data_IF_427750791913
#
_entry.id   IF_427750791913
#
_cell.length_a   1.000
_cell.length_b   1.000
_cell.length_c   1.000
_cell.angle_alpha   90.00
_cell.angle_beta   90.00
_cell.angle_gamma   90.00
#
_symmetry.space_group_name_H-M   'P 1'
#
loop_
_entity.id
_entity.type
_entity.pdbx_description
1 polymer ?
#
# COMPACT_ATOMS: atom_id res chain seq x y z
N UNK A 1 -8.19 -42.07 16.34
CA UNK A 1 -9.19 -41.28 16.90
C UNK A 1 -8.32 -40.06 17.17
N UNK A 2 -6.70 -39.37 16.81
CA UNK A 2 -6.44 -38.08 16.88
C UNK A 2 -6.70 -37.43 16.29
N UNK A 3 -7.04 -38.11 14.58
CA UNK A 3 -7.90 -36.80 14.18
C UNK A 3 -9.42 -36.59 14.07
N UNK A 4 -9.81 -37.31 15.17
CA UNK A 4 -11.11 -36.43 15.03
C UNK A 4 -11.19 -35.56 16.12
N UNK A 5 -10.04 -35.53 17.32
CA UNK A 5 -9.75 -34.54 17.95
C UNK A 5 -9.45 -32.83 17.47
N UNK A 6 -8.91 -33.07 16.16
CA UNK A 6 -8.18 -32.01 15.63
C UNK A 6 -9.61 -31.29 14.93
N UNK A 7 -10.20 -31.72 14.59
CA UNK A 7 -11.47 -31.51 13.28
C UNK A 7 -12.77 -30.85 14.83
N UNK A 8 -12.81 -31.05 16.19
CA UNK A 8 -13.59 -30.19 17.00
C UNK A 8 -12.95 -28.83 17.27
N UNK A 9 -11.45 -29.11 17.74
CA UNK A 9 -10.67 -28.02 17.90
C UNK A 9 -10.29 -26.52 16.97
N UNK A 10 -10.62 -26.71 15.49
CA UNK A 10 -11.26 -26.28 14.15
C UNK A 10 -12.50 -25.49 14.32
N UNK A 11 -13.46 -26.79 14.76
CA UNK A 11 -14.83 -26.13 14.71
C UNK A 11 -14.98 -25.02 15.81
N UNK A 12 -14.18 -25.40 16.86
CA UNK A 12 -14.86 -24.62 18.30
C UNK A 12 -14.17 -22.94 17.79
N UNK A 13 -13.00 -22.99 17.12
CA UNK A 13 -12.90 -21.85 17.15
C UNK A 13 -12.86 -20.82 15.66
N UNK A 14 -13.55 -21.40 14.95
CA UNK A 14 -14.78 -20.45 14.14
C UNK A 14 -15.59 -19.86 14.17
N UNK A 15 -16.63 -20.78 15.08
CA UNK A 15 -17.74 -20.50 15.68
C UNK A 15 -18.05 -19.08 16.46
N UNK A 16 -16.71 -18.31 16.89
CA UNK A 16 -16.59 -16.92 17.75
C UNK A 16 -16.40 -16.16 17.04
N UNK A 17 -15.39 -16.58 15.67
CA UNK A 17 -14.96 -15.57 14.49
C UNK A 17 -16.16 -15.08 13.75
N UNK A 18 -16.60 -15.63 13.30
CA UNK A 18 -17.67 -15.60 12.25
C UNK A 18 -19.13 -15.54 13.05
N UNK A 19 -19.54 -15.31 14.20
CA UNK A 19 -20.46 -14.72 15.47
C UNK A 19 -20.31 -13.15 15.62
N UNK A 20 -18.75 -12.74 15.49
CA UNK A 20 -18.41 -11.85 16.05
C UNK A 20 -18.52 -10.56 14.28
N UNK A 21 -17.75 -11.26 13.68
CA UNK A 21 -18.57 -10.70 12.21
C UNK A 21 -18.98 -10.13 11.94
N UNK A 22 -20.64 -11.09 12.53
CA UNK A 22 -21.91 -10.83 12.14
C UNK A 22 -22.48 -9.51 12.50
N UNK A 23 -21.69 -9.19 14.11
CA UNK A 23 -22.47 -8.01 14.70
C UNK A 23 -21.99 -6.42 14.50
N UNK A 24 -21.02 -6.34 13.22
CA UNK A 24 -19.86 -5.19 12.58
C UNK A 24 -21.10 -4.97 11.22
N UNK A 25 -21.96 -3.73 11.84
CA UNK A 25 -22.36 -3.36 10.47
C UNK A 25 -21.31 -3.20 9.40
N UNK A 26 -21.29 -3.62 7.98
CA UNK A 26 -20.25 -3.18 7.22
C UNK A 26 -20.30 -1.70 6.59
N UNK A 27 -21.10 -1.16 6.54
CA UNK A 27 -22.15 -0.72 6.07
C UNK A 27 -21.38 0.93 7.11
N UNK A 28 -21.26 1.62 8.11
CA UNK A 28 -21.07 2.55 8.63
C UNK A 28 -19.15 2.98 8.65
N UNK A 29 -18.44 1.75 8.56
CA UNK A 29 -17.15 2.03 8.51
C UNK A 29 -16.32 2.36 7.11
N UNK A 30 -17.33 1.93 6.27
CA UNK A 30 -17.27 2.48 4.42
C UNK A 30 -17.46 3.96 4.41
N UNK A 31 -18.44 5.06 5.03
CA UNK A 31 -19.25 5.73 5.10
C UNK A 31 -18.01 6.81 5.10
N UNK A 32 -16.83 6.61 5.80
CA UNK A 32 -15.81 8.29 5.69
C UNK A 32 -15.34 7.96 4.06
N UNK A 33 -14.85 6.97 3.23
CA UNK A 33 -14.59 7.27 2.26
C UNK A 33 -15.54 7.96 0.81
N UNK A 34 -17.02 7.60 1.68
CA UNK A 34 -18.21 7.95 0.50
C UNK A 34 -19.23 9.00 0.74
N UNK A 35 -18.60 9.33 1.86
CA UNK A 35 -19.60 10.70 2.79
C UNK A 35 -19.08 11.33 3.45
N UNK A 36 -19.47 13.00 3.89
CA UNK A 36 -18.85 13.97 4.58
C UNK A 36 -17.71 13.36 5.66
N UNK A 37 -16.51 13.43 5.59
CA UNK A 37 -15.27 13.53 6.69
C UNK A 37 -14.73 14.24 7.82
N UNK A 38 -15.93 15.23 7.82
CA UNK A 38 -16.05 15.69 9.44
C UNK A 38 -16.79 14.86 10.41
N UNK A 39 -17.62 14.06 10.27
CA UNK A 39 -18.32 13.43 11.44
C UNK A 39 -17.63 12.48 12.28
N UNK A 40 -16.68 11.46 11.68
CA UNK A 40 -15.84 10.90 12.12
C UNK A 40 -14.54 10.50 12.54
N UNK A 41 -14.24 11.11 13.59
CA UNK A 41 -12.57 11.54 14.41
C UNK A 41 -12.31 10.01 14.82
N UNK A 42 -11.16 9.64 14.23
CA UNK A 42 -10.71 8.42 15.16
C UNK A 42 -10.74 8.04 16.80
N UNK A 43 -12.06 7.09 16.74
CA UNK A 43 -12.06 7.16 18.09
C UNK A 43 -11.05 6.07 19.39
N UNK A 44 -10.06 6.51 19.62
CA UNK A 44 -9.45 5.78 20.58
C UNK A 44 -9.79 5.04 22.04
N UNK A 45 -11.12 5.76 22.21
CA UNK A 45 -11.49 5.74 23.41
C UNK A 45 -12.31 3.82 23.22
N UNK A 46 -13.25 3.66 21.87
CA UNK A 46 -13.66 2.38 21.33
C UNK A 46 -12.31 1.58 20.81
N UNK A 47 -11.56 2.00 20.50
CA UNK A 47 -9.99 1.10 20.10
C UNK A 47 -9.55 0.57 21.45
N UNK A 48 -9.77 0.95 22.18
CA UNK A 48 -8.60 0.72 23.64
C UNK A 48 -10.04 0.06 24.24
N UNK A 49 -10.88 -0.57 24.09
CA UNK A 49 -11.79 -1.68 24.11
C UNK A 49 -11.52 -3.09 24.31
N UNK A 50 -11.81 -3.69 24.87
CA UNK A 50 -11.33 -5.36 25.27
C UNK A 50 -11.85 -5.91 23.74
N UNK A 51 -12.72 -5.52 23.33
CA UNK A 51 -13.14 -6.34 21.91
C UNK A 51 -12.51 -5.81 20.47
N UNK A 52 -12.41 -4.56 20.09
CA UNK A 52 -11.52 -4.19 19.26
C UNK A 52 -9.76 -5.03 19.64
N UNK A 53 -9.34 -4.78 20.81
CA UNK A 53 -8.27 -5.12 21.03
C UNK A 53 -7.89 -6.81 21.04
N UNK A 54 -8.89 -7.17 21.27
CA UNK A 54 -8.88 -8.39 21.15
C UNK A 54 -9.11 -8.77 19.67
N UNK A 55 -9.80 -8.48 18.55
CA UNK A 55 -9.59 -8.70 17.01
C UNK A 55 -8.27 -8.27 17.02
N UNK A 56 -7.12 -6.88 16.84
CA UNK A 56 -6.01 -6.68 16.96
C UNK A 56 -5.20 -8.13 17.16
N UNK A 57 -5.39 -8.25 18.49
CA UNK A 57 -4.27 -9.20 18.96
C UNK A 57 -4.53 -10.44 17.91
N UNK A 58 -6.12 -11.35 17.84
CA UNK A 58 -6.09 -12.39 17.06
C UNK A 58 -5.67 -12.34 15.53
N UNK A 59 -6.21 -11.02 14.72
CA UNK A 59 -5.45 -11.24 13.82
C UNK A 59 -3.67 -11.10 13.73
N UNK A 60 -3.07 -10.06 14.71
CA UNK A 60 -1.67 -10.25 14.74
C UNK A 60 -1.47 -11.50 15.16
N UNK A 61 -1.78 -12.30 15.94
CA UNK A 61 -1.45 -13.81 16.53
C UNK A 61 -1.52 -14.47 14.90
N UNK A 62 -2.70 -14.43 14.43
CA UNK A 62 -2.80 -15.18 12.89
C UNK A 62 -1.97 -15.02 12.25
N UNK A 63 -1.58 -13.34 12.12
CA UNK A 63 -0.60 -13.00 10.69
C UNK A 63 0.77 -14.17 11.56
N UNK A 64 1.34 -13.50 13.13
CA UNK A 64 2.77 -13.99 13.26
C UNK A 64 2.38 -15.69 13.18
N UNK A 65 1.63 -16.27 13.49
CA UNK A 65 1.43 -17.88 13.30
C UNK A 65 1.54 -18.36 11.80
N UNK A 66 0.92 -17.64 10.73
CA UNK A 66 0.78 -17.64 9.19
C UNK A 66 2.22 -17.06 9.20
N UNK A 67 3.13 -16.75 9.70
CA UNK A 67 4.44 -15.79 8.80
C UNK A 67 5.26 -17.19 9.61
N UNK A 68 5.31 -17.49 10.60
CA UNK A 68 6.44 -18.93 11.34
C UNK A 68 5.87 -20.06 10.81
N UNK A 69 4.91 -20.34 10.09
CA UNK A 69 4.16 -21.81 9.64
C UNK A 69 4.77 -21.37 7.98
N UNK A 70 4.84 -20.43 7.59
CA UNK A 70 5.75 -20.05 6.33
C UNK A 70 6.87 -20.23 6.51
N UNK A 71 7.59 -19.83 7.57
CA UNK A 71 9.58 -20.03 7.78
C UNK A 71 9.38 -21.16 7.81
N UNK A 72 8.73 -22.44 8.77
CA UNK A 72 8.83 -23.85 8.62
C UNK A 72 9.02 -24.33 7.84
N UNK A 73 8.13 -24.11 6.92
CA UNK A 73 7.75 -24.56 5.08
C UNK A 73 8.84 -24.28 4.56
N UNK A 74 9.68 -23.77 4.76
CA UNK A 74 11.29 -23.48 3.89
C UNK A 74 10.50 -22.25 2.87
N UNK A 75 9.63 -21.54 3.81
CA UNK A 75 9.73 -20.20 2.57
C UNK A 75 8.94 -20.27 1.26
N UNK A 76 8.19 -21.48 1.29
CA UNK A 76 7.66 -21.92 0.04
C UNK A 76 5.78 -21.67 0.24
N UNK A 77 5.65 -20.85 -0.77
CA UNK A 77 3.89 -20.00 -1.10
C UNK A 77 2.73 -21.11 -1.10
N UNK A 78 1.69 -20.76 -0.03
CA UNK A 78 0.49 -21.25 -0.06
C UNK A 78 -0.43 -21.18 -1.25
N UNK A 79 -0.19 -19.91 -1.90
CA UNK A 79 -0.64 -19.84 -3.21
C UNK A 79 0.33 -20.43 -4.76
N UNK A 80 -0.17 -21.29 -5.53
CA UNK A 80 0.89 -21.38 -6.84
C UNK A 80 1.31 -20.36 -7.40
N UNK A 81 2.52 -20.55 -7.61
CA UNK A 81 3.04 -19.67 -8.69
C UNK A 81 2.49 -19.56 -9.87
N UNK A 82 3.55 -18.26 -10.55
CA UNK A 82 2.58 -17.90 -12.59
C UNK A 82 3.01 -19.36 -12.63
N UNK A 83 3.86 -20.33 -12.58
CA UNK A 83 4.77 -21.26 -13.09
C UNK A 83 3.29 -22.54 -13.35
N UNK A 84 2.16 -22.65 -12.25
CA UNK A 84 1.37 -23.12 -12.15
C UNK A 84 -0.02 -22.80 -12.90
N UNK A 85 0.27 -21.77 -13.74
CA UNK A 85 -0.64 -21.20 -14.66
C UNK A 85 -0.05 -21.78 -15.92
N UNK A 86 0.96 -22.00 -16.16
CA UNK A 86 1.53 -22.64 -17.18
C UNK A 86 2.20 -20.85 -17.79
N UNK A 87 2.69 -19.81 -17.15
CA UNK A 87 3.84 -18.96 -17.30
C UNK A 87 5.13 -19.89 -17.37
N UNK A 88 5.60 -18.92 -19.17
CA UNK A 88 6.81 -19.65 -19.51
C UNK A 88 7.79 -18.51 -18.82
N UNK A 89 9.51 -18.89 -18.88
CA UNK A 89 10.34 -18.03 -18.09
C UNK A 89 10.70 -16.89 -18.99
N UNK A 90 9.84 -16.68 -20.14
CA UNK A 90 10.17 -15.34 -20.57
C UNK A 90 8.75 -14.48 -20.39
N UNK A 91 8.36 -14.97 -20.42
CA UNK A 91 6.77 -14.59 -20.13
C UNK A 91 7.08 -14.13 -18.56
N UNK A 92 7.67 -14.24 -17.82
CA UNK A 92 7.73 -14.05 -16.27
C UNK A 92 8.84 -13.13 -16.56
N UNK A 93 9.94 -13.27 -16.76
CA UNK A 93 10.72 -12.20 -17.00
C UNK A 93 10.44 -10.90 -17.20
N UNK A 94 9.47 -10.82 -18.45
CA UNK A 94 9.04 -9.82 -18.80
C UNK A 94 8.00 -9.06 -17.84
N UNK A 95 6.78 -9.98 -17.22
CA UNK A 95 6.32 -9.35 -16.28
C UNK A 95 6.47 -8.78 -14.99
N UNK A 96 7.67 -9.09 -14.23
CA UNK A 96 8.21 -8.79 -13.48
C UNK A 96 9.10 -7.50 -14.32
N UNK A 97 9.67 -7.59 -15.45
CA UNK A 97 10.63 -5.93 -15.61
C UNK A 97 9.26 -4.99 -15.95
N UNK A 98 7.90 -5.46 -16.07
CA UNK A 98 7.27 -4.60 -16.82
C UNK A 98 6.40 -3.90 -15.26
N UNK A 99 6.51 -4.75 -13.89
CA UNK A 99 5.79 -4.77 -12.48
C UNK A 99 6.13 -2.72 -12.36
N UNK A 100 7.48 -2.31 -12.21
CA UNK A 100 7.51 -1.19 -11.99
C UNK A 100 6.82 0.16 -12.77
N UNK A 101 6.61 -0.25 -13.89
CA UNK A 101 5.97 0.33 -15.01
C UNK A 101 4.28 0.80 -14.55
N UNK A 102 4.05 -0.81 -14.60
CA UNK A 102 2.74 -0.88 -14.08
C UNK A 102 2.08 -0.43 -12.82
N UNK A 103 3.17 -0.46 -11.71
CA UNK A 103 2.63 0.33 -10.65
C UNK A 103 3.32 1.93 -10.30
N UNK A 104 3.88 2.04 -11.61
CA UNK A 104 4.21 3.43 -11.92
C UNK A 104 2.78 4.04 -12.45
N UNK A 105 2.30 3.56 -13.26
CA UNK A 105 1.07 4.19 -13.66
C UNK A 105 -0.63 3.99 -12.71
N UNK A 106 -0.05 3.31 -12.40
CA UNK A 106 -1.42 2.57 -11.05
C UNK A 106 -1.17 3.82 -10.34
N UNK A 107 -0.45 4.39 -9.84
CA UNK A 107 0.19 5.13 -8.38
C UNK A 107 -0.01 6.89 -9.35
N UNK A 108 -0.01 6.88 -10.38
CA UNK A 108 0.59 8.51 -11.40
C UNK A 108 -1.62 8.63 -11.46
N UNK A 109 -1.83 7.58 -11.58
CA UNK A 109 -3.20 8.02 -12.05
C UNK A 109 -4.20 8.60 -11.06
N UNK A 110 -4.28 7.70 -9.89
CA UNK A 110 -5.01 8.69 -8.50
C UNK A 110 -4.45 10.15 -8.55
N UNK A 111 -2.71 10.34 -8.15
CA UNK A 111 -1.84 11.54 -7.71
C UNK A 111 -2.34 12.87 -9.02
N UNK A 112 -2.65 12.32 -10.21
CA UNK A 112 -2.92 13.44 -10.91
C UNK A 112 -4.74 13.83 -10.34
N UNK A 113 -5.16 13.25 -10.53
CA UNK A 113 -6.76 13.25 -10.84
C UNK A 113 -7.08 14.35 -9.21
N UNK A 114 -6.27 13.62 -8.12
CA UNK A 114 -5.79 13.85 -6.56
C UNK A 114 -5.51 16.02 -6.51
N UNK A 115 -4.30 16.18 -7.19
CA UNK A 115 -3.30 17.02 -7.47
C UNK A 115 -4.54 18.33 -8.62
N UNK A 116 -5.28 17.82 -9.54
CA UNK A 116 -5.67 18.18 -10.18
C UNK A 116 -7.00 18.75 -9.07
N UNK A 117 -7.44 18.27 -8.60
CA UNK A 117 -8.90 18.48 -7.81
C UNK A 117 -8.52 19.45 -6.14
N UNK A 118 -7.08 19.81 -6.17
CA UNK A 118 -6.80 19.98 -4.83
C UNK A 118 -6.74 19.36 -3.62
N UNK A 119 -6.75 18.12 -4.26
CA UNK A 119 -6.82 17.54 -2.24
C UNK A 119 -5.71 16.50 -2.78
N UNK A 120 -4.99 16.11 -1.67
CA UNK A 120 -3.62 15.38 -1.30
C UNK A 120 -3.54 13.82 -1.62
N UNK A 121 -3.21 13.29 -2.30
CA UNK A 121 -3.16 11.99 -1.99
C UNK A 121 -4.89 10.53 -2.51
N UNK A 122 -5.56 11.50 -1.40
CA UNK A 122 -7.09 10.75 -1.39
C UNK A 122 -7.91 11.75 -1.28
N UNK A 123 -9.24 12.31 -2.24
CA UNK A 123 -9.73 13.20 -2.17
C UNK A 123 -10.33 13.67 -1.11
N UNK A 124 -10.78 12.95 0.55
CA UNK A 124 -10.97 13.44 1.80
C UNK A 124 -9.78 14.07 2.13
N UNK A 125 -8.47 14.74 1.35
CA UNK A 125 -7.64 15.81 2.05
C UNK A 125 -7.88 16.93 1.81
N UNK A 126 -8.77 17.50 1.78
CA UNK A 126 -8.87 18.57 0.88
C UNK A 126 -7.84 19.95 1.54
N UNK A 127 -6.96 20.33 0.47
CA UNK A 127 -6.36 21.55 0.75
C UNK A 127 -6.42 23.19 1.07
N UNK A 128 -5.89 23.69 2.85
CA UNK A 128 -6.11 24.82 2.69
C UNK A 128 -5.91 25.76 1.59
N UNK A 129 -6.63 26.69 1.04
CA UNK A 129 -6.60 27.93 0.67
C UNK A 129 -5.29 27.97 -0.93
N UNK A 130 -4.42 28.99 -0.64
CA UNK A 130 -3.33 28.53 -1.88
C UNK A 130 -2.55 27.61 -1.56
N UNK A 131 -2.55 26.99 -1.07
CA UNK A 131 -1.83 25.23 -1.10
C UNK A 131 -2.17 24.22 -1.94
N UNK A 132 -3.66 24.53 -2.49
CA UNK A 132 -3.87 23.50 -3.34
C UNK A 132 -3.21 23.65 -4.53
N UNK A 133 -2.59 24.95 -4.66
CA UNK A 133 -2.11 25.04 -5.99
C UNK A 133 -1.15 24.85 -6.02
N UNK A 134 0.04 24.94 -5.02
CA UNK A 134 0.90 24.60 -5.02
C UNK A 134 1.19 22.96 -4.49
N UNK A 135 0.89 22.34 -3.57
CA UNK A 135 0.86 21.46 -3.68
C UNK A 135 0.03 20.12 -4.39
N UNK A 136 -1.00 20.92 -5.15
CA UNK A 136 -1.67 19.90 -6.23
C UNK A 136 -0.91 20.21 -7.61
N UNK A 137 -0.25 21.62 -7.70
CA UNK A 137 0.46 21.03 -8.81
C UNK A 137 2.02 20.35 -8.69
N UNK A 138 2.60 19.94 -7.48
CA UNK A 138 3.93 19.39 -7.17
C UNK A 138 3.10 17.95 -7.06
N UNK A 139 1.90 17.75 -6.84
CA UNK A 139 1.89 16.01 -7.05
C UNK A 139 1.43 15.70 -8.30
N UNK A 140 0.86 16.37 -8.98
CA UNK A 140 1.27 16.62 -10.36
C UNK A 140 1.93 16.37 -10.92
N UNK A 141 2.81 16.98 -10.93
CA UNK A 141 4.29 17.14 -11.06
C UNK A 141 4.93 15.35 -11.39
N UNK A 142 4.77 14.85 -10.08
CA UNK A 142 5.41 14.15 -9.41
C UNK A 142 4.14 12.53 -10.05
N UNK A 143 3.14 12.85 -10.30
CA UNK A 143 2.06 11.59 -11.19
C UNK A 143 2.95 11.98 -12.42
N UNK A 144 3.14 13.24 -13.36
CA UNK A 144 3.24 12.79 -14.74
C UNK A 144 4.85 12.40 -14.84
N UNK A 145 5.31 12.30 -14.02
CA UNK A 145 7.05 11.96 -13.99
C UNK A 145 7.19 10.63 -13.86
N UNK A 146 5.81 10.07 -12.58
CA UNK A 146 5.48 8.60 -12.60
C UNK A 146 4.68 8.23 -13.77
N UNK A 147 4.02 8.93 -14.44
CA UNK A 147 3.45 8.33 -15.37
C UNK A 147 4.38 7.76 -16.76
N UNK A 148 5.40 8.99 -17.20
CA UNK A 148 6.01 8.61 -18.51
C UNK A 148 7.44 8.14 -17.67
N UNK A 149 7.91 8.30 -16.62
CA UNK A 149 8.79 7.41 -16.19
C UNK A 149 10.22 8.44 -16.38
N UNK A 150 10.18 9.88 -16.34
CA UNK A 150 10.98 11.03 -16.47
C UNK A 150 11.08 11.60 -15.18
N UNK A 151 12.11 11.98 -14.66
CA UNK A 151 12.41 12.53 -13.20
C UNK A 151 12.07 11.24 -12.12
N UNK A 152 12.55 9.97 -12.02
CA UNK A 152 11.53 9.26 -11.09
C UNK A 152 11.87 9.31 -9.81
N UNK A 153 13.76 9.18 -9.64
CA UNK A 153 14.00 9.47 -8.62
C UNK A 153 13.90 10.62 -7.60
N UNK A 154 13.96 11.96 -8.31
CA UNK A 154 13.21 13.19 -7.89
C UNK A 154 11.79 13.18 -7.67
N UNK A 155 11.04 12.57 -8.18
CA UNK A 155 9.92 12.49 -8.08
C UNK A 155 9.28 11.48 -6.57
N UNK A 156 10.08 10.51 -6.42
CA UNK A 156 9.73 9.84 -5.52
C UNK A 156 10.30 10.21 -4.05
N UNK A 157 11.65 11.12 -4.10
CA UNK A 157 12.06 11.97 -3.23
C UNK A 157 10.94 13.09 -2.82
N UNK A 158 10.27 13.92 -4.00
CA UNK A 158 9.11 14.81 -4.14
C UNK A 158 8.02 13.96 -3.43
N UNK A 159 7.44 12.76 -3.78
CA UNK A 159 6.42 12.15 -3.54
C UNK A 159 6.43 11.96 -1.54
N UNK A 160 7.57 11.25 -1.12
CA UNK A 160 8.21 11.24 0.12
C UNK A 160 7.63 12.30 0.70
N UNK A 161 8.13 13.66 0.08
CA UNK A 161 8.35 15.00 0.89
C UNK A 161 6.41 15.62 1.24
N UNK A 162 6.07 15.27 -0.15
CA UNK A 162 4.42 15.61 -0.12
C UNK A 162 3.66 14.83 1.40
N UNK A 163 4.39 13.69 1.40
CA UNK A 163 3.66 12.67 2.59
C UNK A 163 3.79 13.42 3.86
N UNK A 164 5.61 14.16 3.67
CA UNK A 164 5.26 14.81 5.39
C UNK A 164 5.05 16.13 5.39
N UNK A 165 4.95 16.80 4.69
CA UNK A 165 4.49 18.19 4.29
C UNK A 165 3.05 18.39 4.34
N UNK A 166 2.03 17.05 4.05
CA UNK A 166 0.95 16.78 4.28
C UNK A 166 -0.05 17.02 6.08
N UNK A 167 1.05 16.17 6.58
CA UNK A 167 0.99 16.16 8.37
C UNK A 167 0.23 17.43 8.94
N UNK A 168 1.39 18.92 9.21
CA UNK A 168 1.02 20.02 9.47
C UNK A 168 -0.43 20.64 8.96
N UNK A 169 -1.37 20.07 7.52
CA UNK A 169 -1.59 20.52 6.86
C UNK A 169 -3.07 20.00 6.65
N UNK A 170 -3.23 18.66 6.80
CA UNK A 170 -4.31 18.09 6.85
C UNK A 170 -4.19 17.07 7.91
N UNK A 171 -2.92 16.87 8.17
CA UNK A 171 -3.39 15.96 9.74
C UNK A 171 -2.73 14.95 9.67
N UNK A 172 -2.12 14.65 10.85
CA UNK A 172 -1.32 12.97 11.17
C UNK A 172 -2.14 11.65 10.67
N UNK A 173 -3.72 11.57 10.87
CA UNK A 173 -4.41 10.39 11.05
C UNK A 173 -4.82 10.31 9.43
N UNK A 174 -5.07 11.38 8.50
CA UNK A 174 -5.60 11.34 7.29
C UNK A 174 -3.95 11.11 6.55
N UNK A 175 -3.02 11.06 6.78
CA UNK A 175 -1.35 10.96 6.11
C UNK A 175 -1.42 9.52 6.45
N UNK A 176 -1.53 8.94 7.89
CA UNK A 176 -1.37 7.28 8.32
C UNK A 176 -2.05 6.64 7.39
N UNK A 177 -3.60 6.92 6.93
CA UNK A 177 -4.29 6.10 5.72
C UNK A 177 -3.73 5.73 4.79
N UNK A 178 -2.86 6.80 4.18
CA UNK A 178 -2.29 7.19 2.48
C UNK A 178 -0.85 6.85 2.94
N UNK A 179 -0.31 6.22 3.74
CA UNK A 179 1.22 5.95 4.47
C UNK A 179 1.80 5.09 3.04
N UNK A 180 1.02 4.37 2.31
CA UNK A 180 1.27 3.46 1.43
C UNK A 180 2.38 4.21 0.18
N UNK A 181 1.73 5.19 -0.04
CA UNK A 181 2.40 6.56 -0.93
C UNK A 181 4.00 6.58 -0.33
N UNK A 182 4.67 6.64 1.03
CA UNK A 182 5.75 6.63 1.43
C UNK A 182 6.55 4.74 0.88
N UNK A 183 5.67 3.89 0.74
CA UNK A 183 6.20 2.79 0.40
C UNK A 183 6.58 2.67 -1.14
N UNK A 184 5.74 3.69 -2.04
CA UNK A 184 6.23 3.60 -3.28
C UNK A 184 7.01 4.70 -3.48
N UNK A 185 7.02 5.71 -2.66
CA UNK A 185 8.01 6.37 -3.08
C UNK A 185 9.43 5.95 -2.80
N UNK A 186 9.54 4.61 -1.75
CA UNK A 186 10.51 4.00 -1.61
C UNK A 186 10.71 2.89 -2.57
N UNK A 187 9.80 2.01 -3.12
CA UNK A 187 9.72 1.69 -4.30
C UNK A 187 10.50 2.44 -5.58
N UNK A 188 9.86 3.17 -5.85
CA UNK A 188 10.62 4.21 -6.95
C UNK A 188 11.93 4.60 -6.73
N UNK A 189 12.39 4.92 -6.09
CA UNK A 189 13.63 5.41 -5.45
C UNK A 189 14.56 4.36 -5.80
N UNK A 190 13.91 3.16 -5.15
CA UNK A 190 14.72 2.08 -5.00
C UNK A 190 15.20 1.49 -6.45
N UNK A 191 14.12 0.91 -7.41
CA UNK A 191 13.94 0.22 -8.36
C UNK A 191 13.71 0.90 -9.72
N UNK A 192 13.06 2.38 -9.96
CA UNK A 192 12.99 3.16 -10.77
C UNK A 192 12.29 2.75 -11.28
N UNK A 193 11.77 3.47 -12.89
CA UNK A 193 10.47 3.38 -13.55
C UNK A 193 10.84 1.72 -14.72
N UNK A 194 11.85 1.13 -14.23
CA UNK A 194 12.01 -0.14 -15.36
C UNK A 194 12.09 -0.02 -16.56
N UNK A 195 12.22 -0.78 -17.58
CA UNK A 195 12.77 -0.65 -18.71
C UNK A 195 12.12 0.55 -20.00
N UNK A 196 10.92 0.93 -19.49
CA UNK A 196 10.46 2.22 -20.46
C UNK A 196 10.17 3.04 -19.73
N UNK A 197 11.39 3.44 -19.18
CA UNK A 197 11.29 5.19 -18.30
C UNK A 197 12.15 5.36 -19.42
N UNK A 198 11.17 7.15 -19.52
CA UNK A 198 12.12 8.35 -20.02
C UNK A 198 13.45 8.62 -19.56
N UNK A 199 13.80 8.49 -18.24
CA UNK A 199 15.04 8.25 -17.67
C UNK A 199 16.48 7.33 -18.33
N UNK A 200 15.75 6.68 -18.86
CA UNK A 200 17.04 5.46 -19.08
C UNK A 200 17.09 6.22 -20.84
N UNK A 201 16.10 7.20 -21.50
CA UNK A 201 17.17 7.50 -22.76
C UNK A 201 17.32 8.61 -22.71
N UNK A 202 17.27 9.77 -21.57
CA UNK A 202 17.73 11.12 -21.59
C UNK A 202 18.26 11.62 -20.28
N UNK A 203 18.27 10.75 -19.35
CA UNK A 203 18.77 10.76 -17.70
C UNK A 203 19.32 9.85 -17.42
N UNK A 204 20.06 8.88 -17.91
CA UNK A 204 20.60 7.49 -17.09
C UNK A 204 21.26 7.31 -16.53
N UNK A 205 21.68 8.82 -15.62
CA UNK A 205 22.52 8.57 -14.27
C UNK A 205 21.66 9.02 -13.11
N UNK A 206 20.11 8.77 -13.25
CA UNK A 206 18.96 9.18 -12.32
C UNK A 206 18.72 7.63 -12.72
N UNK A 207 19.02 6.78 -13.39
CA UNK A 207 18.66 5.18 -12.85
C UNK A 207 19.43 4.61 -11.20
N UNK A 208 18.67 3.80 -10.86
CA UNK A 208 19.30 3.00 -9.39
C UNK A 208 19.83 1.61 -9.72
N UNK A 209 21.30 1.84 -9.43
CA UNK A 209 22.14 0.87 -9.54
C UNK A 209 20.87 -0.76 -9.09
N UNK A 210 21.46 -2.00 -10.12
CA UNK A 210 20.29 -2.74 -9.98
C UNK A 210 20.31 -3.66 -8.73
N UNK A 211 21.59 -3.53 -7.99
CA UNK A 211 21.40 -3.95 -6.20
C UNK A 211 20.36 -3.66 -5.41
N UNK A 212 19.94 -2.25 -5.77
CA UNK A 212 18.62 -1.80 -4.96
C UNK A 212 17.29 -2.49 -4.87
N UNK A 213 17.43 -2.74 -6.69
CA UNK A 213 16.17 -3.36 -7.07
C UNK A 213 15.62 -4.51 -5.64
N UNK A 214 16.52 -5.54 -5.16
CA UNK A 214 16.02 -6.58 -4.35
C UNK A 214 15.17 -5.92 -3.04
N UNK A 215 15.56 -4.60 -2.82
CA UNK A 215 14.90 -4.04 -1.66
C UNK A 215 13.32 -3.04 -2.22
N UNK A 216 13.48 -3.03 -3.37
CA UNK A 216 12.19 -2.17 -3.77
C UNK A 216 10.79 -2.98 -3.07
N UNK A 217 11.03 -4.54 -3.14
CA UNK A 217 9.93 -4.50 -3.25
C UNK A 217 9.51 -5.19 -1.81
N UNK A 218 10.11 -5.14 -0.94
CA UNK A 218 10.02 -5.22 0.48
C UNK A 218 9.41 -3.92 1.11
N UNK A 219 10.47 -2.57 0.55
CA UNK A 219 9.93 -1.72 0.42
C UNK A 219 8.43 -0.86 0.43
N UNK A 220 7.82 -1.25 -0.57
CA UNK A 220 6.12 -1.24 -1.09
C UNK A 220 5.99 -2.15 -0.21
N UNK A 221 6.13 -3.69 0.40
CA UNK A 221 5.49 -3.99 1.07
C UNK A 221 5.11 -3.28 2.55
N UNK A 222 6.02 -3.33 3.33
CA UNK A 222 6.04 -2.15 4.02
C UNK A 222 5.34 -1.30 4.26
N UNK A 223 5.01 -0.67 2.98
CA UNK A 223 3.94 0.62 2.94
C UNK A 223 3.02 0.18 2.76
N UNK A 224 2.28 -0.97 1.99
CA UNK A 224 1.19 -1.28 2.08
C UNK A 224 1.02 -2.53 3.62
N UNK A 225 1.52 -2.43 4.32
CA UNK A 225 1.07 -3.54 5.14
C UNK A 225 1.44 -4.95 5.41
N UNK A 226 2.19 -5.23 4.69
CA UNK A 226 2.70 -6.66 3.83
C UNK A 226 3.83 -6.88 4.83
N UNK A 227 4.05 -7.98 5.39
CA UNK A 227 4.88 -8.45 6.41
C UNK A 227 6.01 -10.12 4.99
#
# INVERSE_FOLDING_TARGET
MRALRAGLLAAGAALPVLVLGAAASPAAAHVKWFFENEGYPLRWDLFLRPLPLGFVAGVSLATLLAALLWRARGRRGFVPGPEAFGADDGARSLFYALVPAILGVHVAVPLLVNGVQGTLFSPDNELPGAWANFLGLAETGVALSLFYGGLTRPAAVALAGLWFAGIPLVGLQPMLDNVMFLGFAAFFFLAGRGPLSVDRLLFPALEPPARYARLAVPAARIGVGGA
#
